data_IF_521637494653
#
_entry.id   IF_521637494653
#
_cell.length_a   1.000
_cell.length_b   1.000
_cell.length_c   1.000
_cell.angle_alpha   90.00
_cell.angle_beta   90.00
_cell.angle_gamma   90.00
#
_symmetry.space_group_name_H-M   'P 1'
#
loop_
_entity.id
_entity.type
_entity.pdbx_description
1 polymer ?
#
# COMPACT_ATOMS: atom_id res chain seq x y z
N UNK A 1 1.82 -27.80 1.38
CA UNK A 1 2.32 -26.17 1.66
C UNK A 1 2.54 -25.65 0.45
N UNK A 2 1.65 -23.88 0.56
CA UNK A 2 2.02 -23.56 -0.66
C UNK A 2 3.21 -22.71 -0.40
N UNK A 3 4.20 -22.88 -1.03
CA UNK A 3 5.60 -21.80 -1.10
C UNK A 3 5.59 -20.61 -0.87
N UNK A 4 5.61 -19.38 -0.64
CA UNK A 4 5.93 -17.93 -0.51
C UNK A 4 6.27 -18.14 -1.52
N UNK A 5 6.01 -17.37 -2.77
CA UNK A 5 6.76 -17.12 -3.76
C UNK A 5 7.60 -15.64 -3.78
N UNK A 6 8.08 -15.24 -2.86
CA UNK A 6 9.14 -13.70 -2.81
C UNK A 6 9.77 -13.94 -1.08
N UNK A 7 11.01 -13.90 -1.27
CA UNK A 7 11.58 -13.24 0.24
C UNK A 7 11.72 -11.77 0.13
N UNK A 8 12.00 -11.92 1.63
CA UNK A 8 12.00 -10.47 2.26
C UNK A 8 13.04 -9.43 1.37
N UNK A 9 14.43 -10.42 0.86
CA UNK A 9 15.42 -9.30 0.23
C UNK A 9 14.86 -8.83 -1.25
N UNK A 10 14.03 -9.89 -1.52
CA UNK A 10 13.13 -10.14 -3.09
C UNK A 10 12.40 -9.13 -2.51
N UNK A 11 11.21 -8.97 -1.88
CA UNK A 11 10.85 -7.86 -1.19
C UNK A 11 11.67 -6.38 -1.54
N UNK A 12 12.55 -6.20 -0.54
CA UNK A 12 13.46 -5.29 -0.24
C UNK A 12 13.76 -4.37 -1.89
N UNK A 13 14.17 -5.43 -2.88
CA UNK A 13 15.17 -4.84 -4.30
C UNK A 13 13.80 -4.55 -4.88
N UNK A 14 12.46 -5.44 -5.03
CA UNK A 14 11.28 -4.99 -5.67
C UNK A 14 10.99 -3.45 -5.53
N UNK A 15 10.79 -3.26 -4.19
CA UNK A 15 10.84 -1.97 -3.71
C UNK A 15 11.64 -1.00 -4.07
N UNK A 16 12.38 -1.24 -4.09
CA UNK A 16 13.92 -0.50 -4.63
C UNK A 16 13.86 0.22 -6.12
N UNK A 17 13.45 -0.81 -6.85
CA UNK A 17 13.29 -1.28 -8.43
C UNK A 17 12.35 0.07 -9.26
N UNK A 18 11.78 0.67 -8.51
CA UNK A 18 10.05 1.63 -9.28
C UNK A 18 11.13 2.99 -10.05
N UNK A 19 11.72 2.54 -11.10
CA UNK A 19 11.90 3.70 -11.73
C UNK A 19 11.03 3.52 -12.89
N UNK A 20 9.87 4.96 -12.71
CA UNK A 20 9.27 5.87 -13.50
C UNK A 20 8.94 5.08 -14.98
N UNK A 21 7.55 4.77 -15.01
CA UNK A 21 6.76 5.04 -15.92
C UNK A 21 5.37 4.70 -15.56
N UNK A 22 4.67 6.06 -15.02
CA UNK A 22 3.05 6.25 -15.48
C UNK A 22 2.43 7.08 -16.47
N UNK A 23 1.35 6.19 -16.74
CA UNK A 23 0.63 6.69 -17.56
C UNK A 23 -0.09 8.24 -16.99
N UNK A 24 -0.73 8.95 -17.73
CA UNK A 24 -1.12 9.80 -17.10
C UNK A 24 -2.53 10.10 -16.47
N UNK A 25 -3.00 9.94 -15.51
CA UNK A 25 -3.86 9.49 -14.74
C UNK A 25 -4.50 10.72 -14.01
N UNK A 26 -5.54 11.56 -14.06
CA UNK A 26 -6.37 11.92 -13.29
C UNK A 26 -7.35 10.91 -12.31
N UNK A 27 -7.41 11.25 -10.97
CA UNK A 27 -8.55 10.96 -10.05
C UNK A 27 -9.07 11.89 -9.56
N UNK A 28 -10.47 12.39 -9.51
CA UNK A 28 -11.17 12.73 -8.33
C UNK A 28 -12.08 11.97 -7.20
N UNK A 29 -10.79 12.43 -6.28
CA UNK A 29 -11.21 11.74 -4.84
C UNK A 29 -13.08 12.29 -4.68
N UNK A 30 -13.67 10.93 -4.73
CA UNK A 30 -15.29 11.23 -3.82
C UNK A 30 -15.53 10.49 -2.96
N UNK A 31 -16.32 10.33 -1.87
CA UNK A 31 -16.62 9.14 -0.83
C UNK A 31 -16.44 8.14 -1.63
N UNK A 32 -16.43 6.85 -1.43
CA UNK A 32 -16.65 5.90 -2.05
C UNK A 32 -15.75 5.25 -3.13
N UNK A 33 -15.24 6.07 -3.40
CA UNK A 33 -14.17 6.26 -4.88
C UNK A 33 -13.62 4.98 -4.54
N UNK A 34 -12.96 3.71 -5.47
CA UNK A 34 -12.04 3.12 -5.35
C UNK A 34 -11.56 2.92 -6.59
N UNK A 35 -9.94 3.01 -7.12
CA UNK A 35 -9.40 2.62 -8.49
C UNK A 35 -8.38 1.59 -8.02
N UNK A 36 -7.27 1.29 -8.64
CA UNK A 36 -5.87 0.80 -9.13
C UNK A 36 -5.62 1.39 -10.09
N UNK A 37 -3.84 1.83 -9.58
CA UNK A 37 -2.89 2.31 -10.46
C UNK A 37 -1.85 1.82 -11.27
N UNK A 38 -1.74 1.21 -12.46
CA UNK A 38 -0.61 0.69 -12.83
C UNK A 38 0.91 0.96 -12.60
N UNK A 39 1.59 0.43 -12.04
CA UNK A 39 2.88 1.45 -11.75
C UNK A 39 4.15 0.28 -12.32
N UNK A 40 4.85 0.75 -13.18
CA UNK A 40 5.83 -0.19 -13.95
C UNK A 40 7.27 0.36 -13.04
N UNK A 41 7.76 -0.87 -13.02
CA UNK A 41 9.67 -0.49 -12.17
C UNK A 41 10.44 -1.39 -13.52
N UNK A 42 11.62 -1.49 -12.78
CA UNK A 42 12.91 -1.92 -13.87
C UNK A 42 13.41 -3.19 -13.08
N UNK A 43 13.23 -4.51 -13.18
CA UNK A 43 13.82 -4.81 -12.30
C UNK A 43 14.64 -6.03 -13.43
N UNK A 44 15.94 -6.06 -13.11
CA UNK A 44 17.07 -6.68 -13.93
C UNK A 44 17.13 -6.41 -15.33
N UNK A 45 16.78 -4.69 -15.70
CA UNK A 45 16.54 -4.24 -17.13
C UNK A 45 15.05 -4.17 -17.38
N UNK A 46 14.18 -5.22 -17.27
CA UNK A 46 12.87 -5.36 -17.81
C UNK A 46 12.11 -4.64 -17.05
N UNK A 47 10.85 -4.40 -17.74
CA UNK A 47 9.57 -4.25 -16.84
C UNK A 47 9.11 -4.87 -15.92
N UNK A 48 9.16 -4.55 -14.97
CA UNK A 48 8.40 -5.08 -13.67
C UNK A 48 6.96 -4.26 -13.83
N UNK A 49 5.94 -4.92 -12.97
CA UNK A 49 4.90 -4.76 -13.01
C UNK A 49 4.23 -4.45 -11.86
N UNK A 50 3.66 -3.39 -11.07
CA UNK A 50 3.09 -3.31 -9.83
C UNK A 50 1.86 -2.74 -9.76
N UNK A 51 0.77 -2.73 -8.59
CA UNK A 51 -0.29 -1.64 -8.62
C UNK A 51 -0.23 -1.71 -7.71
N UNK A 52 -0.90 0.29 -6.90
CA UNK A 52 -1.02 0.58 -6.47
C UNK A 52 -3.01 0.44 -6.45
N UNK A 53 -3.67 0.02 -5.40
CA UNK A 53 -5.06 -0.05 -5.20
C UNK A 53 -5.47 0.72 -4.05
N UNK A 54 -6.30 1.61 -4.20
CA UNK A 54 -7.16 2.39 -3.35
C UNK A 54 -8.52 2.97 -2.89
N UNK A 55 -8.42 2.36 -1.47
CA UNK A 55 -9.93 2.99 -1.33
C UNK A 55 -10.30 4.40 -1.02
N UNK A 56 -10.70 5.51 -1.02
CA UNK A 56 -10.98 6.62 -0.20
C UNK A 56 -12.70 7.50 -0.12
N UNK A 57 -12.79 6.82 1.10
CA UNK A 57 -14.07 6.80 2.08
C UNK A 57 -13.69 7.29 3.55
N UNK A 58 -14.74 7.79 4.21
CA UNK A 58 -15.11 8.22 5.59
C UNK A 58 -14.47 7.23 6.37
N UNK A 59 -13.45 7.08 7.55
CA UNK A 59 -13.17 6.01 8.28
C UNK A 59 -12.79 5.16 7.49
N UNK A 60 -12.76 4.86 6.43
CA UNK A 60 -12.37 3.72 5.50
C UNK A 60 -11.05 4.18 4.35
N UNK A 61 -10.17 4.51 4.79
CA UNK A 61 -8.82 4.43 3.58
C UNK A 61 -8.17 3.51 3.93
N UNK A 62 -8.22 3.11 2.24
CA UNK A 62 -6.96 2.22 2.31
C UNK A 62 -6.18 2.30 1.09
N UNK A 63 -4.60 2.06 0.97
CA UNK A 63 -4.09 1.99 -0.25
C UNK A 63 -2.65 1.06 -0.05
N UNK A 64 -2.76 0.25 -1.21
CA UNK A 64 -2.25 -1.53 -0.67
C UNK A 64 -1.39 -1.58 -2.43
N UNK A 65 0.14 -1.80 -2.16
CA UNK A 65 0.83 -1.31 -2.72
C UNK A 65 1.53 -2.62 -3.46
N UNK A 66 1.34 -3.38 -3.96
CA UNK A 66 1.72 -4.94 -4.64
C UNK A 66 2.10 -5.39 -6.09
N UNK A 67 2.61 -6.38 -6.06
CA UNK A 67 3.77 -6.51 -7.29
C UNK A 67 1.97 -7.59 -7.91
N UNK A 68 2.87 -7.21 -9.15
CA UNK A 68 1.43 -7.68 -10.21
C UNK A 68 1.63 -9.18 -10.69
N UNK A 69 2.90 -9.75 -10.38
CA UNK A 69 3.15 -11.18 -10.68
C UNK A 69 2.89 -11.97 -10.05
N UNK A 70 3.08 -11.73 -7.99
CA UNK A 70 2.65 -12.72 -7.19
C UNK A 70 1.62 -12.37 -6.57
N UNK A 71 1.20 -11.61 -6.91
CA UNK A 71 0.11 -10.20 -5.88
C UNK A 71 0.29 -10.36 -4.30
N UNK A 72 1.43 -10.68 -4.24
CA UNK A 72 1.57 -9.97 -2.59
C UNK A 72 1.87 -8.68 -2.55
N UNK A 73 0.80 -8.10 -1.26
CA UNK A 73 1.29 -6.91 -1.03
C UNK A 73 2.39 -6.58 -0.46
N UNK A 74 3.25 -5.69 -0.96
CA UNK A 74 4.91 -5.00 -0.63
C UNK A 74 4.17 -4.25 0.75
N UNK A 75 3.58 -3.19 0.36
CA UNK A 75 2.75 -2.38 1.87
C UNK A 75 1.39 -1.75 1.33
N UNK A 76 0.77 -1.83 2.82
CA UNK A 76 -0.78 -1.44 2.84
C UNK A 76 -0.46 -0.45 4.06
N UNK A 77 -1.27 0.71 3.53
CA UNK A 77 -1.48 1.43 4.74
C UNK A 77 -3.66 1.47 4.91
N UNK A 78 -3.89 0.90 6.15
CA UNK A 78 -5.01 1.10 6.12
C UNK A 78 -5.37 1.86 7.68
N UNK A 79 -6.21 3.41 6.98
CA UNK A 79 -6.65 4.19 8.02
C UNK A 79 -8.24 4.16 8.12
N UNK A 80 -8.43 3.59 9.09
CA UNK A 80 -9.80 2.65 9.43
C UNK A 80 -9.96 2.72 11.10
N UNK A 81 -10.94 2.15 11.68
CA UNK A 81 -11.34 1.49 13.00
C UNK A 81 -10.94 -0.02 12.88
N UNK A 82 -11.06 -0.37 11.96
CA UNK A 82 -11.05 -2.49 11.83
C UNK A 82 -9.56 -2.85 12.38
N UNK A 83 -9.36 -4.26 12.40
CA UNK A 83 -8.16 -4.68 13.09
C UNK A 83 -7.32 -5.51 12.40
N UNK A 84 -6.00 -5.73 12.40
CA UNK A 84 -5.01 -7.36 11.77
C UNK A 84 -5.09 -8.21 13.21
N UNK A 85 -5.04 -9.12 12.54
CA UNK A 85 -4.23 -10.29 13.53
C UNK A 85 -3.18 -10.59 13.29
N UNK A 86 -1.91 -10.45 13.91
CA UNK A 86 -0.79 -10.71 13.87
C UNK A 86 -0.72 -12.16 14.31
N UNK A 87 0.42 -13.15 14.47
CA UNK A 87 0.83 -14.28 14.50
C UNK A 87 0.70 -14.07 16.22
N UNK A 88 1.41 -12.79 16.56
CA UNK A 88 1.53 -12.77 17.89
C UNK A 88 0.70 -11.48 18.83
N UNK A 89 -0.26 -11.08 18.03
CA UNK A 89 -1.16 -10.13 18.94
C UNK A 89 -2.32 -9.67 17.63
N UNK A 90 -3.02 -8.45 18.41
CA UNK A 90 -4.18 -7.54 17.41
C UNK A 90 -3.38 -6.48 17.56
N UNK A 91 -3.26 -5.93 15.83
CA UNK A 91 -3.05 -4.57 15.64
C UNK A 91 -5.06 -4.10 15.15
N UNK A 92 -5.33 -2.76 15.79
CA UNK A 92 -6.25 -2.11 15.57
C UNK A 92 -6.46 -0.75 15.10
N UNK A 93 -6.95 -0.01 14.38
CA UNK A 93 -7.10 1.23 13.80
C UNK A 93 -6.10 1.54 12.91
N UNK A 94 -5.32 3.05 12.67
CA UNK A 94 -4.63 3.32 12.37
C UNK A 94 -3.12 2.13 12.16
N UNK A 95 -2.71 1.77 10.88
CA UNK A 95 -2.04 0.41 10.70
C UNK A 95 -0.89 0.43 8.85
N UNK A 96 0.12 0.45 8.95
CA UNK A 96 0.56 -0.47 8.16
C UNK A 96 0.82 -1.49 8.30
N UNK A 97 0.98 -2.11 7.16
CA UNK A 97 0.89 -3.84 7.10
C UNK A 97 2.06 -3.68 6.14
N UNK A 98 2.88 -4.64 6.60
CA UNK A 98 4.47 -4.47 5.73
C UNK A 98 4.32 -6.02 4.66
N UNK A 99 5.03 -6.75 3.81
CA UNK A 99 5.45 -8.08 3.54
C UNK A 99 6.68 -8.71 4.61
N UNK A 100 6.04 -9.83 5.14
CA UNK A 100 6.94 -10.59 5.91
C UNK A 100 6.74 -12.33 5.66
N UNK A 101 8.07 -12.76 5.27
CA UNK A 101 8.24 -13.83 5.22
C UNK A 101 7.96 -14.40 6.28
N UNK A 102 8.51 -14.09 7.39
CA UNK A 102 8.47 -14.39 8.84
C UNK A 102 7.22 -14.69 9.75
N UNK A 103 6.76 -13.52 9.28
CA UNK A 103 4.62 -13.75 9.60
C UNK A 103 3.79 -14.60 8.73
N UNK A 104 4.55 -14.56 7.53
CA UNK A 104 3.54 -16.01 7.02
C UNK A 104 4.04 -17.09 7.48
N UNK A 105 5.14 -17.35 7.69
CA UNK A 105 5.74 -18.79 8.80
C UNK A 105 5.12 -18.85 10.01
N UNK A 106 4.97 -17.53 10.77
CA UNK A 106 4.36 -17.99 12.19
C UNK A 106 2.71 -18.07 11.84
N UNK A 107 2.33 -17.45 11.33
CA UNK A 107 0.79 -17.42 11.09
C UNK A 107 0.24 -18.69 10.41
N UNK A 108 1.35 -19.51 9.79
CA UNK A 108 1.10 -20.69 9.15
C UNK A 108 -0.44 -21.31 8.46
N UNK A 109 -1.14 -19.86 7.94
CA UNK A 109 -2.22 -19.76 7.29
C UNK A 109 -2.08 -19.73 5.88
N UNK A 110 -1.29 -20.25 5.35
CA UNK A 110 -0.95 -20.46 3.65
C UNK A 110 -1.22 -18.83 3.18
N UNK A 111 -1.81 -17.76 3.17
CA UNK A 111 -2.28 -16.85 3.33
C UNK A 111 -2.12 -15.39 3.53
N UNK A 112 -1.31 -15.41 4.56
CA UNK A 112 -1.11 -14.21 5.42
C UNK A 112 0.37 -13.88 5.63
N UNK A 113 0.50 -12.83 4.18
CA UNK A 113 2.24 -12.80 4.45
C UNK A 113 2.79 -11.25 4.47
N UNK A 114 1.54 -10.61 5.38
CA UNK A 114 1.74 -9.20 6.20
C UNK A 114 1.89 -8.82 7.55
N UNK A 115 2.60 -8.40 8.24
CA UNK A 115 2.75 -8.54 9.73
C UNK A 115 2.20 -6.38 9.48
N UNK A 116 1.28 -6.33 10.30
CA UNK A 116 0.61 -5.54 10.86
C UNK A 116 1.29 -4.80 11.95
N UNK A 117 1.25 -3.11 11.94
CA UNK A 117 1.85 -2.25 13.06
C UNK A 117 1.32 -1.01 13.23
N UNK A 118 0.98 -0.59 13.94
CA UNK A 118 0.13 0.57 14.44
C UNK A 118 0.72 1.71 14.32
N UNK A 119 0.10 2.97 13.86
CA UNK A 119 0.82 4.13 13.18
C UNK A 119 0.93 4.67 14.41
N UNK A 120 1.74 5.87 14.58
CA UNK A 120 3.14 6.52 13.50
C UNK A 120 4.14 4.52 13.30
N UNK A 121 4.68 4.61 12.56
CA UNK A 121 5.60 3.30 12.80
C UNK A 121 6.72 3.23 11.33
N UNK A 122 8.31 3.69 12.02
CA UNK A 122 9.40 3.74 11.38
C UNK A 122 8.90 5.62 10.65
N UNK A 123 9.01 5.68 9.27
CA UNK A 123 8.91 6.54 8.80
C UNK A 123 7.74 6.64 8.34
N UNK A 124 6.53 5.78 8.50
CA UNK A 124 4.70 6.25 8.25
C UNK A 124 3.96 6.84 9.36
N UNK A 125 3.79 8.39 8.52
CA UNK A 125 3.02 9.23 9.84
C UNK A 125 1.92 8.23 10.43
N UNK A 126 1.30 9.35 12.08
CA UNK A 126 -0.13 8.49 11.83
C UNK A 126 -1.02 10.28 11.41
N UNK A 127 -1.95 9.55 10.14
CA UNK A 127 -2.80 10.47 9.88
C UNK A 127 -4.03 9.67 9.59
N UNK A 128 -5.09 10.99 9.08
CA UNK A 128 -6.31 10.23 8.99
C UNK A 128 -6.51 10.65 7.30
N UNK A 129 -5.46 11.25 6.64
CA UNK A 129 -5.24 12.01 5.15
C UNK A 129 -4.82 11.13 3.99
N UNK A 130 -5.67 10.77 3.54
CA UNK A 130 -5.26 9.90 1.77
C UNK A 130 -3.66 10.23 1.37
N UNK A 131 -3.79 12.10 1.40
CA UNK A 131 -2.62 12.34 0.89
C UNK A 131 -1.03 12.01 1.16
N UNK A 132 -1.41 12.14 2.98
CA UNK A 132 -0.38 11.82 3.28
C UNK A 132 0.40 10.47 3.49
N UNK A 133 -0.78 9.35 3.49
CA UNK A 133 -0.27 7.95 3.29
C UNK A 133 0.08 7.76 2.11
N UNK A 134 -0.55 8.00 1.23
CA UNK A 134 -0.02 8.18 -0.37
C UNK A 134 1.10 8.57 -0.49
N UNK A 135 1.72 9.74 0.09
CA UNK A 135 3.32 9.98 -0.28
C UNK A 135 3.73 9.34 0.85
N UNK A 136 3.44 8.93 2.01
CA UNK A 136 4.51 7.36 2.57
C UNK A 136 4.74 6.45 1.82
N UNK A 137 3.78 5.84 1.21
CA UNK A 137 4.08 4.88 0.35
C UNK A 137 4.88 4.97 -0.53
N UNK A 138 4.59 6.32 -1.28
CA UNK A 138 5.61 6.49 -2.59
C UNK A 138 6.98 6.74 -1.57
N UNK A 139 7.42 7.24 -0.52
CA UNK A 139 8.51 7.52 0.07
C UNK A 139 9.12 5.81 0.28
N UNK A 140 8.02 5.61 1.02
CA UNK A 140 9.11 4.34 1.52
C UNK A 140 9.35 2.79 0.35
N UNK A 141 8.78 3.00 -0.96
CA UNK A 141 8.92 2.27 -2.62
C UNK A 141 9.59 3.02 -3.37
N UNK A 142 10.51 4.58 -2.85
CA UNK A 142 11.49 4.97 -3.37
C UNK A 142 10.73 5.64 -4.86
N UNK A 143 9.47 5.97 -4.96
CA UNK A 143 9.18 6.59 -5.95
C UNK A 143 9.34 8.09 -6.33
N UNK A 144 10.43 7.87 -7.65
CA UNK A 144 11.13 9.22 -7.53
C UNK A 144 10.16 10.34 -8.38
N UNK A 145 9.32 10.04 -8.84
CA UNK A 145 8.44 10.66 -10.08
C UNK A 145 7.06 10.12 -10.47
N UNK A 146 6.31 10.52 -9.31
CA UNK A 146 4.91 10.25 -9.50
C UNK A 146 4.18 11.58 -9.85
N UNK A 147 4.71 12.54 -10.27
CA UNK A 147 4.04 13.66 -11.35
C UNK A 147 3.16 13.35 -12.44
N UNK A 148 2.97 12.16 -13.10
CA UNK A 148 1.69 11.27 -13.70
C UNK A 148 0.74 11.18 -13.16
N UNK A 149 0.29 11.12 -11.85
CA UNK A 149 -0.77 10.68 -11.02
C UNK A 149 -1.33 12.12 -10.44
N UNK A 150 -2.52 12.46 -11.09
CA UNK A 150 -3.21 13.62 -10.09
C UNK A 150 -4.06 13.48 -9.40
N UNK A 151 -4.03 13.46 -8.13
CA UNK A 151 -5.39 13.02 -7.40
C UNK A 151 -5.84 14.92 -6.85
N UNK A 152 -7.32 14.74 -7.21
CA UNK A 152 -8.12 15.88 -6.81
C UNK A 152 -9.18 15.85 -5.92
N UNK A 153 -9.06 16.51 -4.44
CA UNK A 153 -10.06 16.48 -3.65
C UNK A 153 -11.04 17.15 -4.23
N UNK A 154 -12.37 16.74 -3.81
CA UNK A 154 -13.65 16.95 -4.20
C UNK A 154 -14.09 17.36 -2.70
N UNK A 155 -13.64 18.48 -2.84
CA UNK A 155 -14.60 19.03 -1.30
C UNK A 155 -16.50 19.11 -1.36
N UNK A 156 -16.83 17.75 -1.21
CA UNK A 156 -18.11 17.86 -1.72
C UNK A 156 -18.24 17.31 0.21
N UNK A 157 -17.78 18.17 1.51
CA UNK A 157 -17.86 18.22 2.78
C UNK A 157 -17.86 19.42 2.87
N UNK A 158 -18.30 20.11 1.89
CA UNK A 158 -19.60 21.42 2.48
C UNK A 158 -21.22 20.96 2.35
N UNK A 159 -21.53 19.70 2.89
CA UNK A 159 -22.62 20.12 3.48
C UNK A 159 -23.35 20.67 4.53
N UNK A 160 -23.74 21.74 4.65
CA UNK A 160 -24.47 22.97 5.44
C UNK A 160 -24.48 22.05 7.19
N UNK A 161 -24.14 22.27 7.92
CA UNK A 161 -24.48 22.67 9.45
C UNK A 161 -24.31 23.90 9.63
#
# INVERSE_FOLDING_TARGET
MDTLKLTDEEAQKLIDLLKLTLTKQKFILNEGLKGKIKIVGKLNGNDHYFFLSFMYAIDNIHLNFYDAVTNHTLVRINLDSKFHKNSDGVIRGNRVEIFSKDEFIAKNDGVTQIKAYSLPYKNFRNSNDFFDALEDIFNYTNVKDHRSITFEKNNILNTEL
#
